data_IF_052941183756
#
_entry.id   IF_052941183756
#
_cell.length_a   1.000
_cell.length_b   1.000
_cell.length_c   1.000
_cell.angle_alpha   90.00
_cell.angle_beta   90.00
_cell.angle_gamma   90.00
#
_symmetry.space_group_name_H-M   'P 1'
#
loop_
_entity.id
_entity.type
_entity.pdbx_description
1 polymer ?
#
# COMPACT_ATOMS: atom_id res chain seq x y z
N UNK A 1 16.69 6.42 11.78
CA UNK A 1 16.54 5.70 10.67
C UNK A 1 15.76 6.88 10.08
N UNK A 2 15.99 7.54 8.43
CA UNK A 2 15.24 7.74 7.67
C UNK A 2 13.62 7.58 7.21
N UNK A 3 12.83 8.26 7.14
CA UNK A 3 11.33 8.08 7.67
C UNK A 3 10.78 7.13 5.85
N UNK A 4 11.31 6.93 5.14
CA UNK A 4 11.35 6.69 3.77
C UNK A 4 11.77 4.89 3.82
N UNK A 5 10.26 4.30 3.39
CA UNK A 5 10.81 2.58 2.95
C UNK A 5 10.52 2.76 1.56
N UNK A 6 10.85 1.76 0.96
CA UNK A 6 11.01 1.19 -0.71
C UNK A 6 9.71 0.07 -0.69
N UNK A 7 9.12 0.23 -1.23
CA UNK A 7 7.58 -0.71 -1.10
C UNK A 7 7.61 -1.40 -2.40
N UNK A 8 7.77 -2.79 -2.66
CA UNK A 8 8.32 -3.30 -3.93
C UNK A 8 7.02 -3.78 -4.61
N UNK A 9 6.03 -3.60 -3.93
CA UNK A 9 4.25 -3.47 -4.97
C UNK A 9 4.30 -3.50 -6.22
N UNK A 10 5.15 -2.28 -6.57
CA UNK A 10 4.89 -2.01 -8.10
C UNK A 10 6.46 -1.52 -8.14
N UNK A 11 6.89 -2.55 -8.56
CA UNK A 11 8.89 -2.47 -9.41
C UNK A 11 8.37 -1.63 -11.04
N UNK A 12 9.07 -1.44 -11.45
CA UNK A 12 9.63 -1.49 -12.97
C UNK A 12 9.24 -2.42 -13.58
N UNK A 13 8.54 -2.10 -15.07
CA UNK A 13 7.87 -2.92 -15.66
C UNK A 13 8.33 -2.93 -16.95
N UNK A 14 8.85 -3.52 -18.25
CA UNK A 14 9.35 -3.71 -19.47
C UNK A 14 8.23 -4.49 -19.79
N UNK A 15 7.28 -3.92 -21.03
CA UNK A 15 6.14 -3.93 -22.32
C UNK A 15 5.03 -3.78 -21.26
N UNK A 16 3.79 -4.13 -22.05
CA UNK A 16 2.52 -3.76 -21.78
C UNK A 16 1.29 -4.53 -21.06
N UNK A 17 0.18 -4.72 -20.28
CA UNK A 17 -0.35 -5.45 -20.29
C UNK A 17 0.22 -7.09 -19.49
N UNK A 18 -0.55 -7.96 -19.90
CA UNK A 18 -0.22 -9.07 -19.45
C UNK A 18 1.45 -9.76 -19.92
N UNK A 19 1.56 -9.01 -20.42
CA UNK A 19 3.51 -9.28 -21.08
C UNK A 19 4.66 -8.82 -20.83
N UNK A 20 4.32 -7.91 -19.54
CA UNK A 20 4.89 -6.71 -18.76
C UNK A 20 5.63 -8.02 -18.26
N UNK A 21 6.85 -7.60 -17.98
CA UNK A 21 7.89 -8.24 -17.45
C UNK A 21 8.82 -6.98 -16.47
N UNK A 22 9.16 -7.96 -15.13
CA UNK A 22 10.18 -6.34 -14.41
C UNK A 22 10.98 -6.27 -14.64
N UNK A 23 11.67 -5.03 -15.09
CA UNK A 23 12.81 -4.38 -15.02
C UNK A 23 14.16 -4.84 -14.33
N UNK A 24 14.50 -5.98 -14.04
CA UNK A 24 15.68 -6.19 -13.33
C UNK A 24 16.19 -5.18 -13.24
N UNK A 25 17.15 -4.95 -14.00
CA UNK A 25 18.05 -3.79 -14.11
C UNK A 25 18.14 -2.78 -13.49
N UNK A 26 16.55 -2.33 -13.91
CA UNK A 26 16.18 -0.52 -13.26
C UNK A 26 15.96 -0.81 -11.96
N UNK A 27 15.29 -2.22 -11.27
CA UNK A 27 15.20 -2.22 -9.59
C UNK A 27 16.62 -2.38 -9.19
N UNK A 28 17.70 -3.10 -9.59
CA UNK A 28 18.98 -2.96 -9.10
C UNK A 28 19.49 -1.44 -9.26
N UNK A 29 19.49 -0.63 -9.99
CA UNK A 29 19.96 0.64 -10.20
C UNK A 29 19.38 1.39 -9.40
N UNK A 30 17.81 0.92 -8.79
CA UNK A 30 17.23 2.10 -7.92
C UNK A 30 17.51 1.75 -6.63
N UNK A 31 17.60 0.34 -6.21
CA UNK A 31 18.30 -0.30 -4.53
C UNK A 31 19.32 0.37 -4.67
N UNK A 32 20.54 0.59 -5.55
CA UNK A 32 22.39 0.69 -5.16
C UNK A 32 21.79 2.41 -4.96
N UNK A 33 21.08 2.94 -5.47
CA UNK A 33 20.76 4.49 -5.22
C UNK A 33 19.93 4.79 -3.87
N UNK A 34 19.37 3.77 -3.51
CA UNK A 34 18.51 4.03 -2.24
C UNK A 34 18.96 3.93 -1.12
N UNK A 35 19.82 2.69 -1.44
CA UNK A 35 20.98 2.59 -0.30
C UNK A 35 22.04 3.96 -0.42
N UNK A 36 22.94 4.12 -1.38
CA UNK A 36 23.66 5.29 -1.22
C UNK A 36 23.31 6.63 -0.90
N UNK A 37 22.03 6.87 -0.83
CA UNK A 37 20.91 7.86 -0.48
C UNK A 37 21.27 7.69 1.03
N UNK A 38 21.39 6.36 1.63
CA UNK A 38 21.10 5.81 2.96
C UNK A 38 19.95 6.16 3.92
N UNK A 39 18.98 5.56 2.90
CA UNK A 39 17.28 5.06 3.12
C UNK A 39 17.88 3.13 3.01
N UNK A 40 17.11 2.53 4.12
CA UNK A 40 17.58 1.08 4.25
C UNK A 40 16.34 0.27 4.64
N UNK A 41 14.77 0.51 4.53
CA UNK A 41 13.78 0.50 4.48
C UNK A 41 13.39 -0.87 3.22
N UNK A 42 13.39 -2.11 3.20
CA UNK A 42 12.43 -2.74 1.97
C UNK A 42 11.24 -3.42 2.24
N UNK A 43 10.05 -2.90 1.80
CA UNK A 43 8.78 -3.73 2.22
C UNK A 43 8.46 -4.55 0.81
N UNK A 44 8.15 -6.06 1.12
CA UNK A 44 7.52 -7.02 0.46
C UNK A 44 6.38 -7.54 1.25
N UNK A 45 5.76 -8.71 0.18
CA UNK A 45 5.08 -9.82 0.62
C UNK A 45 4.39 -10.60 -0.18
N UNK A 46 4.64 -11.75 0.44
CA UNK A 46 4.16 -12.89 -0.43
C UNK A 46 3.18 -13.27 -1.85
N UNK A 47 2.50 -12.33 -2.06
CA UNK A 47 1.14 -11.90 -3.10
C UNK A 47 2.14 -10.75 -4.17
N UNK A 48 2.88 -10.21 -3.77
CA UNK A 48 3.21 -9.11 -4.54
C UNK A 48 4.07 -9.04 -5.82
N UNK A 49 3.77 -8.70 -6.81
CA UNK A 49 4.14 -8.65 -8.06
C UNK A 49 4.21 -10.25 -8.72
N UNK A 50 2.43 -10.54 -8.17
CA UNK A 50 2.47 -11.66 -8.73
C UNK A 50 3.57 -12.99 -8.43
N UNK A 51 3.63 -12.93 -6.73
CA UNK A 51 4.44 -13.50 -6.11
C UNK A 51 5.77 -13.65 -6.21
N UNK A 52 6.48 -12.80 -7.28
CA UNK A 52 7.68 -12.44 -7.40
C UNK A 52 8.61 -11.40 -6.29
N UNK A 53 7.73 -10.98 -5.71
CA UNK A 53 8.59 -9.47 -5.33
C UNK A 53 10.24 -10.42 -4.06
N UNK A 54 9.31 -11.53 -3.61
CA UNK A 54 10.54 -11.82 -2.40
C UNK A 54 11.41 -12.26 -3.29
N UNK A 55 11.47 -12.93 -4.63
CA UNK A 55 12.99 -13.30 -4.90
C UNK A 55 13.51 -12.23 -5.35
N UNK A 56 12.92 -11.26 -6.32
CA UNK A 56 13.48 -9.77 -6.69
C UNK A 56 14.33 -8.97 -5.51
N UNK A 57 13.48 -9.19 -4.37
CA UNK A 57 14.52 -9.00 -3.05
C UNK A 57 15.90 -9.28 -2.59
N UNK A 58 15.51 -10.74 -2.84
CA UNK A 58 16.72 -11.17 -3.16
C UNK A 58 17.79 -10.97 -3.59
N UNK A 59 18.01 -11.25 -5.00
CA UNK A 59 18.40 -11.09 -6.20
C UNK A 59 18.72 -9.35 -6.14
N UNK A 60 18.07 -8.56 -5.81
CA UNK A 60 18.50 -7.07 -6.21
C UNK A 60 18.85 -6.63 -4.94
N UNK A 61 19.04 -6.88 -3.56
CA UNK A 61 19.16 -6.13 -2.55
C UNK A 61 20.05 -7.63 -1.84
N UNK A 62 19.63 -8.38 -1.30
CA UNK A 62 20.16 -9.47 -0.56
C UNK A 62 21.22 -9.88 -0.87
N UNK A 63 21.50 -10.28 -2.46
CA UNK A 63 22.74 -11.10 -3.06
C UNK A 63 23.85 -9.98 -3.34
N UNK A 64 23.09 -8.74 -3.30
CA UNK A 64 24.42 -7.75 -3.81
C UNK A 64 24.78 -7.11 -2.56
N UNK A 65 24.23 -7.11 -1.74
CA UNK A 65 24.99 -5.65 -0.39
C UNK A 65 24.88 -6.49 1.01
N UNK A 66 25.44 -6.00 1.60
CA UNK A 66 25.78 -6.49 3.20
C UNK A 66 24.19 -6.34 4.07
N UNK A 67 23.96 -7.45 4.69
CA UNK A 67 22.87 -7.45 5.36
C UNK A 67 22.88 -6.49 6.39
N UNK A 68 23.76 -6.10 6.43
CA UNK A 68 23.62 -4.85 7.75
C UNK A 68 23.23 -3.33 6.99
N UNK A 69 23.40 -3.19 6.00
CA UNK A 69 23.04 -2.09 5.30
C UNK A 69 21.51 -1.70 4.35
N UNK A 70 20.67 -3.03 4.89
CA UNK A 70 19.38 -3.01 4.59
C UNK A 70 18.80 -3.72 5.84
N UNK A 71 17.04 -2.93 6.06
CA UNK A 71 16.60 -3.60 6.87
C UNK A 71 15.24 -4.47 5.57
N UNK A 72 14.96 -5.63 6.35
CA UNK A 72 13.46 -6.31 5.30
C UNK A 72 12.09 -6.12 6.30
N UNK A 73 11.34 -5.84 5.48
CA UNK A 73 10.03 -6.41 5.86
C UNK A 73 8.99 -7.15 4.89
N UNK A 74 9.09 -8.21 5.70
CA UNK A 74 7.96 -9.11 4.98
C UNK A 74 6.66 -9.58 5.50
N UNK A 75 5.29 -10.25 5.05
CA UNK A 75 4.53 -10.66 5.40
C UNK A 75 3.58 -11.99 5.43
N UNK A 76 3.16 -12.42 6.81
CA UNK A 76 2.45 -13.76 6.50
C UNK A 76 1.17 -13.17 5.80
N UNK A 77 1.20 -14.14 4.45
CA UNK A 77 -0.50 -14.11 4.21
C UNK A 77 -1.70 -14.85 4.55
N UNK A 78 -1.86 -14.16 6.15
CA UNK A 78 -3.14 -14.73 6.68
C UNK A 78 -4.42 -15.20 5.99
N UNK A 79 -4.81 -14.21 4.95
CA UNK A 79 -5.79 -15.04 3.57
C UNK A 79 -5.58 -16.38 3.67
N UNK A 80 -4.22 -16.70 3.54
CA UNK A 80 -3.95 -18.32 2.62
C UNK A 80 -3.90 -19.15 3.51
N UNK A 81 -3.93 -18.67 5.05
CA UNK A 81 -3.79 -19.95 6.24
C UNK A 81 -5.43 -20.51 5.95
N UNK A 82 -4.53 -21.82 6.19
CA UNK A 82 -5.90 -22.94 6.57
C UNK A 82 -5.72 -23.62 7.78
N UNK A 83 -4.68 -24.36 7.93
CA UNK A 83 -4.12 -25.36 9.52
C UNK A 83 -2.64 -24.40 9.85
N UNK A 84 -2.54 -24.79 11.10
CA UNK A 84 -1.70 -24.34 12.13
C UNK A 84 -0.33 -24.73 11.47
N UNK A 85 0.28 -26.00 10.41
CA UNK A 85 1.32 -25.95 9.90
C UNK A 85 1.78 -25.06 8.67
N UNK A 86 0.75 -24.35 8.19
CA UNK A 86 1.15 -23.50 7.03
C UNK A 86 1.86 -22.48 7.79
N UNK A 87 2.07 -21.89 9.07
CA UNK A 87 2.33 -20.98 9.55
C UNK A 87 4.37 -21.21 9.45
N UNK A 88 4.82 -21.66 10.25
CA UNK A 88 6.03 -22.86 9.98
C UNK A 88 6.46 -22.81 8.19
N UNK A 89 5.87 -23.55 7.27
CA UNK A 89 5.87 -23.91 6.21
C UNK A 89 6.08 -22.74 5.08
N UNK A 90 4.72 -21.56 5.41
CA UNK A 90 4.90 -20.26 4.71
C UNK A 90 6.54 -19.30 4.88
N UNK A 91 6.52 -19.39 6.00
CA UNK A 91 7.53 -18.58 6.53
C UNK A 91 9.04 -19.06 6.42
N UNK A 92 9.21 -20.36 6.50
CA UNK A 92 10.69 -21.02 5.58
C UNK A 92 10.73 -20.84 4.72
N UNK A 93 9.39 -20.87 3.72
CA UNK A 93 9.67 -20.17 2.76
C UNK A 93 9.68 -18.97 1.99
N UNK A 94 9.13 -17.75 2.90
CA UNK A 94 9.46 -16.85 2.35
C UNK A 94 11.02 -16.25 2.79
N UNK A 95 12.01 -16.84 3.76
CA UNK A 95 12.87 -16.90 4.47
C UNK A 95 14.24 -17.42 3.07
N UNK A 96 13.40 -18.61 2.74
CA UNK A 96 14.13 -19.05 0.96
C UNK A 96 14.35 -18.24 0.06
N UNK A 97 12.62 -17.62 -0.20
CA UNK A 97 13.00 -16.50 -1.44
C UNK A 97 13.54 -15.51 -1.21
N UNK A 98 13.55 -14.73 -0.09
CA UNK A 98 13.88 -14.03 0.47
C UNK A 98 15.45 -13.51 0.54
N UNK A 99 15.91 -15.29 0.58
CA UNK A 99 17.26 -15.37 1.07
C UNK A 99 17.96 -14.59 2.20
N UNK A 100 16.81 -14.70 3.59
CA UNK A 100 17.69 -14.23 4.48
C UNK A 100 17.27 -15.11 5.53
N UNK A 101 18.20 -15.17 6.73
CA UNK A 101 17.97 -15.82 8.07
C UNK A 101 17.03 -15.49 8.98
N UNK A 102 16.73 -14.41 8.83
CA UNK A 102 15.96 -13.25 9.70
C UNK A 102 15.26 -12.06 9.27
N UNK A 103 14.16 -11.62 9.71
CA UNK A 103 13.29 -10.61 9.22
C UNK A 103 13.33 -9.32 10.02
N UNK A 104 14.00 -8.26 9.77
CA UNK A 104 13.72 -6.96 10.47
C UNK A 104 12.36 -6.52 10.93
N UNK A 105 11.67 -6.70 10.47
CA UNK A 105 10.09 -6.17 10.01
C UNK A 105 9.26 -7.49 9.83
N UNK A 106 8.39 -7.97 10.64
CA UNK A 106 7.69 -9.12 9.90
C UNK A 106 5.94 -8.58 10.40
N UNK A 107 5.12 -8.72 9.58
CA UNK A 107 3.45 -8.74 9.61
C UNK A 107 2.86 -9.81 9.36
N UNK A 108 1.50 -9.71 10.33
CA UNK A 108 0.71 -10.49 9.82
C UNK A 108 0.08 -9.49 8.66
N UNK A 109 -0.26 -9.85 7.78
CA UNK A 109 -0.89 -9.62 6.43
C UNK A 109 -2.32 -9.28 6.45
N UNK A 110 -2.79 -7.94 6.33
CA UNK A 110 -3.79 -7.27 6.10
C UNK A 110 -4.93 -7.94 6.53
N UNK A 111 -5.19 -7.76 8.22
CA UNK A 111 -5.83 -7.96 9.42
C UNK A 111 -7.02 -6.99 9.00
N UNK A 112 -8.29 -7.97 9.20
CA UNK A 112 -9.69 -7.46 9.25
C UNK A 112 -10.33 -7.98 10.19
N UNK A 113 -11.36 -8.12 10.58
CA UNK A 113 -11.79 -9.10 11.40
C UNK A 113 -12.35 -10.44 11.03
N UNK A 114 -12.11 -10.78 9.90
CA UNK A 114 -12.34 -12.17 9.33
C UNK A 114 -10.95 -12.51 9.25
N UNK A 115 -9.59 -11.82 9.14
CA UNK A 115 -8.19 -12.63 9.08
C UNK A 115 -7.76 -12.49 9.81
N UNK A 116 -8.70 -11.59 11.24
CA UNK A 116 -8.09 -11.69 12.50
C UNK A 116 -8.44 -12.95 13.37
N UNK A 117 -9.90 -13.33 13.06
CA UNK A 117 -10.24 -14.57 13.57
C UNK A 117 -9.38 -15.70 13.14
N UNK A 118 -9.20 -15.59 11.73
CA UNK A 118 -8.06 -16.70 11.14
C UNK A 118 -6.84 -16.96 12.13
N UNK A 119 -6.20 -15.63 11.97
CA UNK A 119 -4.80 -15.51 12.79
C UNK A 119 -4.84 -15.76 14.18
N UNK A 120 -5.63 -16.07 15.20
CA UNK A 120 -6.39 -16.17 16.14
C UNK A 120 -6.53 -17.68 16.51
N UNK A 121 -7.25 -17.86 15.77
CA UNK A 121 -7.71 -19.78 15.52
C UNK A 121 -6.47 -20.60 15.14
N UNK A 122 -5.69 -20.10 14.50
CA UNK A 122 -4.67 -20.80 13.80
C UNK A 122 -2.84 -20.64 15.18
N UNK A 123 -3.42 -19.46 15.72
CA UNK A 123 -1.93 -19.36 16.66
C UNK A 123 -0.89 -18.30 16.05
N UNK A 124 -1.52 -17.61 15.20
CA UNK A 124 -0.40 -16.90 14.08
C UNK A 124 0.40 -15.87 15.16
N UNK A 125 -0.35 -15.00 15.83
CA UNK A 125 0.40 -14.33 16.99
C UNK A 125 1.50 -14.72 18.15
N UNK A 126 1.25 -15.94 18.38
CA UNK A 126 2.14 -17.02 19.57
C UNK A 126 3.12 -17.52 18.78
N UNK A 127 2.87 -17.74 16.92
CA UNK A 127 3.79 -18.16 16.38
C UNK A 127 4.73 -16.92 15.89
N UNK A 128 4.67 -15.70 15.78
CA UNK A 128 5.27 -14.66 15.07
C UNK A 128 6.29 -14.40 16.58
N UNK A 129 5.33 -14.38 17.52
CA UNK A 129 5.93 -14.19 19.05
C UNK A 129 7.53 -15.10 19.19
N UNK A 130 7.22 -16.07 18.77
CA UNK A 130 8.27 -17.21 18.99
C UNK A 130 9.44 -17.17 17.94
N UNK A 131 9.11 -16.73 16.77
CA UNK A 131 10.27 -16.58 15.73
C UNK A 131 10.79 -15.22 16.13
N UNK A 132 10.43 -14.23 16.85
CA UNK A 132 11.20 -13.50 17.48
C UNK A 132 12.18 -13.70 18.53
N UNK A 133 11.27 -14.33 19.89
CA UNK A 133 12.14 -15.00 20.66
C UNK A 133 13.55 -15.93 20.29
N UNK A 134 13.34 -17.02 18.91
CA UNK A 134 13.99 -17.17 18.42
C UNK A 134 15.34 -16.45 17.43
N UNK A 135 15.10 -15.14 17.59
CA UNK A 135 15.93 -14.35 16.72
C UNK A 135 15.72 -14.14 14.96
N UNK A 136 14.52 -15.00 14.58
CA UNK A 136 14.55 -15.11 13.55
C UNK A 136 13.44 -14.04 12.95
N UNK A 137 12.69 -12.77 13.70
CA UNK A 137 12.12 -11.84 13.76
C UNK A 137 12.46 -10.85 14.82
N UNK A 138 13.11 -9.51 14.13
CA UNK A 138 13.36 -8.32 15.12
C UNK A 138 12.19 -7.62 15.82
N UNK A 139 11.10 -7.17 14.79
CA UNK A 139 10.16 -6.57 15.42
C UNK A 139 8.53 -7.23 14.35
N UNK A 140 7.86 -7.61 15.65
CA UNK A 140 6.55 -7.83 14.85
C UNK A 140 5.40 -6.49 14.67
N UNK A 141 4.90 -6.79 13.88
CA UNK A 141 3.38 -5.97 13.26
C UNK A 141 2.30 -6.79 13.21
N UNK A 142 1.16 -5.73 12.36
CA UNK A 142 0.66 -6.33 11.50
C UNK A 142 0.09 -5.07 10.38
N UNK A 143 -0.17 -5.62 9.17
CA UNK A 143 -0.99 -4.07 8.18
C UNK A 143 -2.52 -4.85 8.61
N UNK A 144 -3.23 -3.58 8.77
CA UNK A 144 -4.64 -3.42 8.65
C UNK A 144 -5.59 -2.95 8.10
N UNK A 145 -6.75 -3.04 7.86
CA UNK A 145 -7.64 -2.52 6.69
C UNK A 145 -9.12 -2.96 7.47
N UNK A 146 -9.92 -2.37 8.65
CA UNK A 146 -10.94 -2.52 9.35
C UNK A 146 -11.22 -1.19 10.34
N UNK A 147 -12.15 -1.14 11.05
CA UNK A 147 -12.34 0.08 11.82
C UNK A 147 -11.20 -0.15 13.01
N UNK A 148 -11.08 1.39 13.56
CA UNK A 148 -10.62 1.87 14.92
C UNK A 148 -10.83 0.50 16.21
N UNK A 149 -12.09 0.29 16.19
CA UNK A 149 -12.91 -0.45 17.55
C UNK A 149 -11.92 -1.88 17.35
N UNK A 150 -12.13 -2.36 16.27
CA UNK A 150 -11.15 -3.73 15.45
C UNK A 150 -10.23 -3.49 15.78
N UNK A 151 -9.24 -2.42 15.42
CA UNK A 151 -7.90 -1.98 15.87
C UNK A 151 -7.48 -1.74 17.53
N UNK A 152 -8.17 -1.47 17.98
CA UNK A 152 -8.30 -1.28 19.56
C UNK A 152 -8.53 -2.68 19.88
N UNK A 153 -8.88 -3.20 19.48
CA UNK A 153 -9.39 -4.99 20.48
C UNK A 153 -8.23 -5.70 20.25
N UNK A 154 -7.64 -5.78 18.71
CA UNK A 154 -6.98 -6.62 18.60
C UNK A 154 -5.12 -6.29 19.08
N UNK A 155 -4.74 -4.61 19.49
CA UNK A 155 -4.05 -4.03 20.44
C UNK A 155 -4.33 -4.31 21.76
N UNK A 156 -5.11 -4.26 22.28
CA UNK A 156 -5.74 -4.65 23.84
C UNK A 156 -5.66 -6.01 23.77
N UNK A 157 -5.83 -7.24 23.15
CA UNK A 157 -5.24 -8.54 23.47
C UNK A 157 -3.60 -8.73 23.09
N UNK A 158 -2.98 -8.20 21.83
CA UNK A 158 -1.94 -8.34 21.40
C UNK A 158 -0.87 -7.34 21.84
N UNK A 159 -0.83 -7.08 23.10
CA UNK A 159 0.20 -6.05 23.78
C UNK A 159 1.93 -6.33 23.14
N UNK A 160 2.10 -7.76 23.02
CA UNK A 160 3.58 -7.68 22.60
C UNK A 160 3.84 -7.43 21.05
N UNK A 161 2.41 -6.87 20.20
CA UNK A 161 2.91 -6.08 18.74
C UNK A 161 3.62 -5.16 19.09
N UNK A 162 4.55 -4.95 18.49
CA UNK A 162 6.30 -3.83 18.30
C UNK A 162 4.99 -2.49 17.65
N UNK A 163 4.33 -2.76 16.70
CA UNK A 163 3.93 -1.67 15.76
C UNK A 163 2.42 -1.88 14.57
N UNK A 164 2.50 -1.27 13.90
CA UNK A 164 1.26 -1.43 13.03
C UNK A 164 1.45 -0.74 11.77
N UNK A 165 1.34 -1.18 10.74
CA UNK A 165 1.01 -0.89 9.35
C UNK A 165 -0.44 -0.27 8.84
N UNK A 166 -0.68 0.96 8.55
CA UNK A 166 -1.56 1.78 8.40
C UNK A 166 -2.19 2.48 6.94
N UNK A 167 -3.08 2.48 6.35
CA UNK A 167 -3.31 3.24 5.47
C UNK A 167 -3.50 4.52 6.00
N UNK A 168 -2.35 5.42 5.77
CA UNK A 168 -2.73 6.75 5.99
C UNK A 168 -2.22 7.56 4.50
N UNK A 169 -2.86 8.68 4.13
CA UNK A 169 -3.36 9.75 3.70
C UNK A 169 -4.00 10.78 3.71
N UNK A 170 -4.36 12.18 3.33
CA UNK A 170 -4.45 13.18 3.28
C UNK A 170 -5.73 12.96 2.67
N UNK A 171 -5.90 12.23 1.85
CA UNK A 171 -7.57 12.22 0.92
C UNK A 171 -8.23 11.31 2.49
N UNK A 172 -8.02 10.05 2.60
CA UNK A 172 -8.28 9.60 3.39
C UNK A 172 -8.45 9.77 5.46
N UNK A 173 -7.98 10.97 5.63
CA UNK A 173 -8.23 11.17 6.59
C UNK A 173 -9.02 10.96 7.80
N UNK A 174 -10.08 11.95 7.19
CA UNK A 174 -11.27 11.58 7.83
C UNK A 174 -12.18 10.84 6.85
N UNK A 175 -11.96 10.19 6.28
CA UNK A 175 -13.12 9.00 5.94
C UNK A 175 -13.55 7.71 6.56
N UNK A 176 -14.88 8.32 6.81
CA UNK A 176 -15.69 7.36 7.92
C UNK A 176 -15.83 5.47 7.28
N UNK A 177 -15.11 5.35 5.90
CA UNK A 177 -14.99 4.00 5.41
C UNK A 177 -13.10 3.69 6.34
N UNK A 178 -12.71 4.15 6.05
CA UNK A 178 -11.06 3.79 5.93
C UNK A 178 -10.67 4.12 7.13
N UNK A 179 -11.20 5.12 8.11
CA UNK A 179 -11.15 5.62 9.55
C UNK A 179 -9.11 5.85 9.90
N UNK A 180 -8.68 6.31 8.63
CA UNK A 180 -7.03 6.55 8.78
C UNK A 180 -7.03 7.56 10.02
N UNK A 181 -7.84 8.57 10.50
CA UNK A 181 -7.48 9.53 11.66
C UNK A 181 -7.27 8.25 13.33
N UNK A 182 -9.02 7.74 12.93
CA UNK A 182 -9.21 7.08 14.49
C UNK A 182 -8.26 5.85 14.41
N UNK A 183 -8.34 5.42 13.38
CA UNK A 183 -7.35 3.86 13.36
C UNK A 183 -5.27 4.87 14.03
N UNK A 184 -5.34 5.72 13.27
CA UNK A 184 -3.82 6.39 13.57
C UNK A 184 -3.86 6.89 15.15
N UNK A 185 -5.24 7.03 15.55
CA UNK A 185 -5.16 8.06 17.27
C UNK A 185 -4.85 6.65 18.02
N UNK A 186 -5.74 5.34 17.99
CA UNK A 186 -5.74 4.13 18.40
C UNK A 186 -4.72 3.38 18.65
N UNK A 187 -3.47 3.71 17.54
CA UNK A 187 -2.49 3.18 17.54
C UNK A 187 -1.59 4.41 18.48
N UNK A 188 -1.74 5.48 18.71
CA UNK A 188 -0.98 5.94 19.55
C UNK A 188 -1.74 5.92 21.24
N UNK A 189 -2.82 5.95 21.47
CA UNK A 189 -3.03 4.85 22.75
C UNK A 189 -2.67 4.07 23.12
N UNK A 190 -2.08 3.38 22.54
CA UNK A 190 -1.44 1.88 22.45
C UNK A 190 -0.03 2.14 22.68
N UNK A 191 0.55 3.55 22.31
CA UNK A 191 1.87 3.47 22.08
C UNK A 191 2.73 3.07 21.24
N UNK A 192 1.74 2.49 20.40
CA UNK A 192 2.36 1.74 18.84
C UNK A 192 2.77 2.80 17.73
N UNK A 193 4.16 2.38 17.44
CA UNK A 193 4.87 3.09 16.27
C UNK A 193 4.02 3.02 15.14
N UNK A 194 3.93 3.81 13.70
CA UNK A 194 3.15 3.83 12.68
C UNK A 194 3.98 3.45 11.31
N UNK A 195 3.77 2.44 10.75
CA UNK A 195 4.59 2.49 9.18
C UNK A 195 3.34 2.97 8.43
N UNK A 196 3.42 3.85 7.61
CA UNK A 196 2.11 4.16 7.06
C UNK A 196 2.65 3.42 5.29
N UNK A 197 1.07 2.74 4.90
CA UNK A 197 1.05 2.43 3.51
C UNK A 197 -0.27 3.23 2.83
N UNK A 198 0.07 3.24 1.44
CA UNK A 198 -1.10 4.11 0.52
C UNK A 198 -0.84 5.67 0.91
N UNK A 199 0.32 6.18 1.29
CA UNK A 199 0.61 7.58 1.38
C UNK A 199 0.21 8.34 0.02
N UNK A 200 -0.06 7.72 -0.82
CA UNK A 200 -0.32 8.10 -2.57
C UNK A 200 -1.57 7.28 -2.91
N UNK A 201 -2.05 6.94 -2.31
CA UNK A 201 -3.45 6.55 -2.60
C UNK A 201 -3.14 6.04 -4.04
N UNK A 202 -2.52 5.03 -4.23
CA UNK A 202 -2.49 3.87 -5.49
C UNK A 202 -1.50 5.10 -6.69
N UNK A 203 -1.11 6.04 -6.33
CA UNK A 203 -0.62 6.94 -7.29
C UNK A 203 -1.52 8.19 -7.56
N UNK A 204 -3.03 8.02 -6.95
CA UNK A 204 -3.84 9.40 -7.65
C UNK A 204 -3.43 10.44 -6.79
N UNK A 205 -2.78 10.34 -5.70
CA UNK A 205 -2.73 12.05 -5.27
C UNK A 205 -1.01 12.28 -6.19
N UNK A 206 -0.33 11.54 -6.45
CA UNK A 206 0.79 12.43 -7.65
C UNK A 206 0.11 12.59 -9.13
N UNK A 207 -1.35 12.99 -9.60
CA UNK A 207 -2.21 13.37 -10.38
C UNK A 207 -3.13 13.48 -10.05
N UNK A 208 -3.34 15.02 -9.53
CA UNK A 208 -4.78 15.62 -9.01
C UNK A 208 -4.91 16.89 -10.00
N UNK A 209 -6.07 17.10 -9.62
CA UNK A 209 -6.82 18.04 -10.62
C UNK A 209 -6.04 19.36 -10.90
N UNK A 210 -6.17 19.76 -12.20
CA UNK A 210 -5.05 21.28 -12.52
C UNK A 210 -5.11 22.26 -11.22
N UNK A 211 -6.38 22.30 -10.68
CA UNK A 211 -6.70 23.29 -10.10
C UNK A 211 -5.70 23.45 -8.47
N UNK A 212 -5.90 21.75 -7.91
CA UNK A 212 -5.10 21.33 -6.70
C UNK A 212 -3.67 21.78 -6.73
N UNK A 213 -2.94 21.04 -8.55
CA UNK A 213 -1.79 21.16 -8.47
C UNK A 213 -1.01 22.56 -9.21
N UNK A 214 -1.89 23.28 -9.16
CA UNK A 214 -1.30 25.07 -9.25
C UNK A 214 -1.55 25.57 -7.72
N UNK A 215 -2.72 24.84 -7.43
CA UNK A 215 -2.24 25.76 -5.74
C UNK A 215 -0.49 24.89 -5.14
N UNK A 216 -0.60 23.89 -5.16
CA UNK A 216 0.79 23.05 -4.76
C UNK A 216 1.64 23.88 -5.11
N UNK A 217 2.05 23.93 -6.70
CA UNK A 217 3.35 24.81 -7.24
C UNK A 217 3.07 25.95 -6.66
N UNK A 218 2.27 26.98 -7.00
CA UNK A 218 2.16 28.43 -6.96
C UNK A 218 2.83 28.44 -4.99
N UNK A 219 2.71 27.47 -4.21
CA UNK A 219 3.12 27.09 -2.57
C UNK A 219 5.01 27.49 -2.52
N UNK A 220 5.21 25.78 -3.79
CA UNK A 220 6.55 25.12 -3.98
C UNK A 220 6.52 24.90 -5.04
N UNK A 221 7.44 26.19 -6.08
CA UNK A 221 7.13 25.61 -7.49
C UNK A 221 8.70 24.05 -7.75
N UNK A 222 9.32 23.64 -6.56
CA UNK A 222 10.26 22.79 -6.56
C UNK A 222 10.07 21.48 -6.24
N UNK A 223 8.67 21.73 -5.41
CA UNK A 223 8.09 20.37 -4.90
C UNK A 223 6.95 19.22 -5.61
N UNK A 224 6.83 17.95 -5.84
CA UNK A 224 6.22 17.13 -6.51
C UNK A 224 5.16 17.16 -6.32
N UNK A 225 3.94 16.74 -6.68
CA UNK A 225 2.96 16.83 -5.98
C UNK A 225 2.90 15.64 -5.29
N UNK A 226 3.39 14.68 -5.68
CA UNK A 226 3.33 13.31 -4.40
C UNK A 226 4.31 13.76 -3.43
N UNK A 227 5.17 14.57 -3.35
CA UNK A 227 5.82 14.93 -2.36
C UNK A 227 5.00 15.60 -0.91
N UNK A 228 4.00 16.04 -1.12
CA UNK A 228 3.12 16.89 -0.19
C UNK A 228 2.50 15.52 0.43
N UNK A 229 1.60 14.63 -0.34
CA UNK A 229 1.27 13.15 0.50
C UNK A 229 2.07 12.62 1.63
N UNK A 230 3.22 12.22 1.03
CA UNK A 230 4.28 11.53 1.72
C UNK A 230 4.80 12.75 2.43
N UNK A 231 5.30 13.42 2.70
CA UNK A 231 5.37 14.75 3.78
C UNK A 231 4.56 14.79 4.63
N UNK A 232 2.79 14.91 4.09
CA UNK A 232 1.73 14.75 5.20
C UNK A 232 2.05 13.73 6.04
N UNK A 233 1.92 12.44 5.85
CA UNK A 233 1.89 10.71 6.55
C UNK A 233 3.27 11.30 7.12
N UNK A 234 4.48 11.52 6.82
CA UNK A 234 5.52 11.39 7.61
C UNK A 234 5.74 12.37 8.73
N UNK A 235 5.06 13.49 8.44
CA UNK A 235 4.87 14.76 9.38
C UNK A 235 4.32 14.14 10.78
N UNK A 236 3.27 13.31 10.82
CA UNK A 236 2.28 12.59 12.36
C UNK A 236 3.61 11.56 13.04
N UNK A 237 3.24 12.39 14.48
CA UNK A 237 4.20 12.48 15.21
C UNK A 237 4.63 10.98 15.34
N UNK A 238 3.84 9.70 15.41
CA UNK A 238 4.47 8.43 15.64
C UNK A 238 4.51 7.58 14.46
N UNK A 239 4.50 8.33 13.22
CA UNK A 239 4.69 7.47 12.55
C UNK A 239 6.39 7.80 12.01
N UNK A 240 7.16 5.97 12.43
CA UNK A 240 8.19 5.76 11.83
C UNK A 240 8.80 5.76 10.39
N UNK A 241 7.98 5.19 9.67
CA UNK A 241 7.98 4.90 7.76
C UNK A 241 6.80 5.01 7.28
N UNK A 242 7.39 5.55 6.57
CA UNK A 242 6.40 5.93 5.17
C UNK A 242 6.66 4.51 3.99
N UNK A 243 5.99 3.91 3.46
CA UNK A 243 6.25 3.46 2.07
C UNK A 243 6.17 3.89 0.94
N UNK A 244 6.94 4.30 -0.02
CA UNK A 244 6.07 4.57 -1.12
C UNK A 244 6.93 3.42 -2.51
N UNK A 245 5.87 2.71 -3.24
CA UNK A 245 5.86 2.46 -4.46
C UNK A 245 6.46 3.11 -5.22
N UNK A 246 7.78 2.93 -5.94
CA UNK A 246 8.54 3.86 -7.03
C UNK A 246 8.73 2.47 -7.92
N UNK A 247 8.34 3.43 -9.56
CA UNK A 247 8.34 2.46 -10.09
C UNK A 247 9.16 2.94 -11.16
N UNK A 248 9.72 3.82 -10.91
CA UNK A 248 10.88 4.49 -12.29
C UNK A 248 12.03 4.98 -10.97
N UNK A 249 13.13 5.41 -11.79
CA UNK A 249 14.25 5.98 -10.96
C UNK A 249 14.01 8.12 -10.59
N UNK A 250 13.35 8.52 -11.60
CA UNK A 250 12.96 9.28 -11.54
C UNK A 250 11.84 9.81 -10.07
N UNK A 251 11.18 9.32 -10.08
CA UNK A 251 10.00 8.65 -8.76
C UNK A 251 10.82 8.40 -7.79
N UNK A 252 11.63 7.77 -7.56
CA UNK A 252 12.79 7.40 -6.53
C UNK A 252 13.71 8.68 -6.19
N UNK A 253 14.84 8.96 -7.12
CA UNK A 253 15.49 10.45 -7.11
C UNK A 253 14.32 11.79 -6.34
N UNK A 254 12.91 12.00 -6.50
CA UNK A 254 12.05 12.66 -6.22
C UNK A 254 11.84 11.99 -4.75
N UNK A 255 10.96 11.62 -4.12
CA UNK A 255 10.82 11.06 -2.66
C UNK A 255 12.44 10.83 -2.48
N UNK A 256 13.39 10.49 -2.65
CA UNK A 256 14.90 10.49 -1.76
C UNK A 256 14.81 11.98 -1.64
N UNK A 257 15.13 12.45 -2.39
CA UNK A 257 15.38 14.47 -2.57
C UNK A 257 14.94 15.02 -1.75
N UNK A 258 13.65 15.26 -1.31
CA UNK A 258 12.56 15.90 -0.43
C UNK A 258 12.76 14.98 1.18
N UNK A 259 13.49 13.72 1.23
CA UNK A 259 12.74 12.73 2.35
C UNK A 259 14.24 12.73 3.02
N UNK A 260 15.69 13.05 2.32
CA UNK A 260 16.76 13.11 2.72
C UNK A 260 17.23 13.80 3.46
N UNK A 261 16.70 15.10 3.84
CA UNK A 261 16.91 16.15 5.16
C UNK A 261 15.37 16.24 5.67
N UNK A 262 14.37 15.67 5.81
CA UNK A 262 12.86 15.42 6.00
C UNK A 262 12.37 16.36 7.10
N UNK A 263 11.21 17.59 6.13
CA UNK A 263 11.18 18.33 7.77
C UNK A 263 9.58 18.27 8.01
N UNK A 264 8.69 18.34 8.27
CA UNK A 264 7.23 18.18 8.81
C UNK A 264 6.83 19.38 8.07
N UNK A 265 5.26 18.93 7.70
CA UNK A 265 4.54 20.40 7.24
C UNK A 265 4.44 21.55 8.51
N UNK A 266 4.62 22.84 7.93
CA UNK A 266 4.40 23.90 8.55
C UNK A 266 2.81 23.90 8.43
N UNK A 267 2.06 24.63 9.53
CA UNK A 267 0.81 24.95 9.70
C UNK A 267 -0.20 25.27 8.67
N UNK A 268 0.86 26.27 7.67
CA UNK A 268 0.75 26.64 6.52
C UNK A 268 0.37 25.74 5.17
N UNK A 269 1.08 24.67 5.35
CA UNK A 269 1.28 23.81 3.92
C UNK A 269 0.03 23.27 4.53
N UNK A 270 -0.15 22.80 6.07
CA UNK A 270 -1.10 21.54 6.34
C UNK A 270 -2.60 22.31 6.15
N UNK A 271 -2.87 23.60 6.28
CA UNK A 271 -4.04 24.27 5.94
C UNK A 271 -3.76 24.56 4.20
N UNK A 272 -3.31 24.19 3.60
CA UNK A 272 -3.00 24.12 2.05
C UNK A 272 -3.17 22.40 1.66
N UNK A 273 -3.01 21.43 2.23
CA UNK A 273 -3.34 20.36 1.99
C UNK A 273 -4.88 19.67 1.86
N UNK A 274 -5.51 20.93 3.36
CA UNK A 274 -7.41 20.68 3.39
C UNK A 274 -7.90 21.43 2.23
N UNK A 275 -6.89 22.16 1.73
CA UNK A 275 -7.84 22.92 0.46
C UNK A 275 -8.11 22.14 -0.49
N UNK A 276 -6.47 21.74 -1.03
CA UNK A 276 -6.18 20.36 -2.30
C UNK A 276 -7.26 19.51 -1.83
N UNK A 277 -7.44 19.04 -0.96
CA UNK A 277 -8.59 17.67 -0.55
C UNK A 277 -9.72 18.02 -0.89
N UNK A 278 -10.36 18.95 -0.71
CA UNK A 278 -11.60 19.55 -1.08
C UNK A 278 -11.27 19.62 -2.58
N UNK A 279 -10.79 19.81 -2.95
CA UNK A 279 -10.87 20.24 -4.63
C UNK A 279 -10.69 18.75 -5.28
N UNK A 280 -10.01 17.77 -4.36
CA UNK A 280 -10.03 16.59 -4.80
C UNK A 280 -11.02 15.49 -4.82
N UNK A 281 -11.46 15.77 -3.80
CA UNK A 281 -12.67 15.10 -3.15
C UNK A 281 -14.11 15.58 -4.42
N UNK A 282 -14.09 17.00 -4.93
CA UNK A 282 -15.06 17.03 -5.39
C UNK A 282 -15.25 16.37 -7.14
N UNK A 283 -13.50 16.10 -7.65
CA UNK A 283 -13.59 15.72 -8.31
C UNK A 283 -13.62 14.03 -8.54
N UNK A 284 -13.50 13.23 -7.97
CA UNK A 284 -13.11 11.87 -7.81
C UNK A 284 -14.55 10.97 -7.66
N UNK A 285 -15.12 10.35 -8.49
CA UNK A 285 -16.35 10.10 -8.77
C UNK A 285 -15.95 8.34 -7.98
N UNK A 286 -14.93 7.59 -8.11
CA UNK A 286 -14.75 6.56 -7.57
C UNK A 286 -13.33 6.76 -7.05
N UNK A 287 -13.42 6.26 -5.66
CA UNK A 287 -11.72 6.71 -4.90
C UNK A 287 -11.07 4.84 -4.91
N UNK A 288 -11.24 4.64 -6.00
CA UNK A 288 -10.11 3.05 -6.22
C UNK A 288 -8.44 3.68 -6.50
N UNK A 289 -7.92 2.69 -5.61
CA UNK A 289 -6.71 2.68 -5.46
C UNK A 289 -6.04 1.57 -6.64
N UNK A 290 -6.54 1.71 -7.38
CA UNK A 290 -6.29 0.28 -8.33
C UNK A 290 -5.03 -0.57 -7.84
N UNK A 291 -5.28 -1.40 -6.62
CA UNK A 291 -4.59 -2.21 -6.46
C UNK A 291 -4.48 -3.63 -6.86
N UNK A 292 -5.61 -3.90 -7.51
CA UNK A 292 -6.12 -5.36 -8.36
C UNK A 292 -6.67 -6.57 -7.25
N UNK A 293 -6.30 -6.26 -6.28
CA UNK A 293 -6.88 -7.82 -5.46
C UNK A 293 -8.47 -8.15 -5.86
N UNK A 294 -9.40 -7.14 -6.46
CA UNK A 294 -10.59 -7.61 -6.85
C UNK A 294 -10.75 -8.20 -7.86
N UNK A 295 -9.39 -8.48 -8.27
CA UNK A 295 -9.71 -8.62 -10.23
C UNK A 295 -9.18 -10.62 -9.98
N UNK A 296 -8.04 -10.66 -9.35
CA UNK A 296 -7.86 -12.23 -8.84
C UNK A 296 -9.12 -13.54 -8.74
N UNK A 297 -10.43 -12.68 -7.67
CA UNK A 297 -11.32 -14.27 -7.19
C UNK A 297 -12.28 -13.37 -8.34
N UNK A 298 -12.68 -12.81 -9.41
CA UNK A 298 -13.57 -12.11 -10.23
C UNK A 298 -13.61 -13.82 -11.17
N UNK A 299 -14.87 -14.83 -11.18
CA UNK A 299 -15.04 -15.60 -11.85
C UNK A 299 -15.33 -14.73 -13.15
N UNK A 300 -15.87 -13.36 -13.64
CA UNK A 300 -16.27 -12.75 -14.59
C UNK A 300 -14.77 -12.24 -15.02
N UNK A 301 -13.58 -12.57 -14.99
CA UNK A 301 -12.02 -11.87 -15.09
C UNK A 301 -12.29 -10.45 -15.75
N UNK A 302 -13.37 -9.63 -14.97
CA UNK A 302 -13.61 -8.08 -15.03
C UNK A 302 -12.48 -7.33 -14.36
N UNK A 303 -11.99 -6.00 -15.12
CA UNK A 303 -10.41 -5.54 -15.10
C UNK A 303 -11.49 -4.40 -14.27
N UNK A 304 -11.82 -4.36 -12.74
CA UNK A 304 -12.76 -3.76 -12.55
C UNK A 304 -11.85 -2.72 -11.91
N UNK A 305 -10.61 -2.24 -11.61
CA UNK A 305 -10.13 -0.91 -11.27
C UNK A 305 -10.14 -0.10 -12.58
N UNK A 306 -9.49 -0.89 -14.05
CA UNK A 306 -9.00 -0.61 -14.99
C UNK A 306 -10.82 0.23 -15.60
N UNK A 307 -11.88 -0.35 -15.36
CA UNK A 307 -13.15 0.06 -15.62
C UNK A 307 -13.36 1.37 -14.65
N UNK A 308 -13.46 1.62 -13.65
CA UNK A 308 -13.41 2.87 -12.45
C UNK A 308 -12.37 3.42 -12.63
N UNK A 309 -11.35 3.24 -13.30
CA UNK A 309 -9.94 4.55 -13.69
C UNK A 309 -10.70 5.28 -15.48
N UNK A 310 -11.48 4.47 -16.46
CA UNK A 310 -12.23 4.71 -17.08
C UNK A 310 -13.46 6.10 -16.92
N UNK A 311 -14.12 5.65 -15.96
CA UNK A 311 -15.48 5.99 -15.60
C UNK A 311 -14.63 7.68 -14.61
N UNK A 312 -13.51 7.30 -13.87
CA UNK A 312 -12.91 8.60 -13.38
C UNK A 312 -12.85 9.95 -14.83
N UNK A 313 -11.82 9.05 -15.57
CA UNK A 313 -11.61 9.94 -16.45
C UNK A 313 -12.69 10.65 -17.60
N UNK A 314 -13.44 9.82 -17.58
CA UNK A 314 -15.11 10.09 -18.67
C UNK A 314 -15.97 11.34 -17.15
N UNK A 315 -15.43 10.96 -16.04
CA UNK A 315 -16.66 12.26 -14.98
C UNK A 315 -15.78 12.98 -15.09
N UNK A 316 -14.21 13.28 -15.11
CA UNK A 316 -13.61 14.55 -15.77
C UNK A 316 -13.86 15.18 -17.20
N UNK A 317 -13.83 14.45 -18.50
CA UNK A 317 -14.20 14.97 -18.83
C UNK A 317 -15.42 14.47 -20.11
N UNK A 318 -16.45 14.67 -19.45
CA UNK A 318 -17.80 14.22 -20.21
C UNK A 318 -18.08 14.10 -21.74
N UNK A 319 -17.26 15.20 -21.82
CA UNK A 319 -17.49 15.31 -23.79
C UNK A 319 -16.71 14.15 -24.40
N UNK A 320 -15.65 13.43 -24.12
CA UNK A 320 -15.26 12.65 -24.92
C UNK A 320 -15.88 11.17 -25.06
N UNK A 321 -17.20 11.11 -23.99
CA UNK A 321 -17.85 9.72 -23.58
C UNK A 321 -17.16 8.77 -22.81
N UNK A 322 -17.57 7.42 -22.31
CA UNK A 322 -17.00 6.66 -21.63
C UNK A 322 -16.41 5.42 -22.44
N UNK A 323 -15.56 5.19 -22.27
CA UNK A 323 -15.07 4.09 -23.95
C UNK A 323 -13.99 2.60 -22.58
N UNK A 324 -14.88 1.60 -23.07
CA UNK A 324 -14.23 0.45 -21.93
C UNK A 324 -13.81 -0.62 -23.41
N UNK A 325 -13.44 -0.08 -24.92
CA UNK A 325 -13.17 -0.82 -25.34
C UNK A 325 -11.53 -1.14 -25.33
N UNK A 326 -10.72 -2.45 -25.54
CA UNK A 326 -9.39 -2.56 -25.51
C UNK A 326 -9.04 -2.72 -24.05
N UNK A 327 -10.29 -2.97 -23.17
CA UNK A 327 -10.01 -3.78 -21.59
C UNK A 327 -9.85 -5.00 -21.84
N UNK A 328 -8.79 -5.61 -21.33
CA UNK A 328 -8.98 -7.45 -21.02
C UNK A 328 -9.75 -7.97 -19.99
N UNK A 329 -10.17 -8.83 -20.57
CA UNK A 329 -11.34 -9.82 -19.23
C UNK A 329 -12.63 -9.20 -19.93
N UNK A 330 -13.18 -9.42 -18.74
CA UNK A 330 -14.96 -9.49 -18.81
C UNK A 330 -15.50 -8.25 -18.76
N UNK A 331 -16.47 -7.91 -19.30
CA UNK A 331 -17.17 -6.09 -19.35
C UNK A 331 -17.94 -6.02 -17.74
N UNK A 332 -18.09 -4.91 -17.32
CA UNK A 332 -18.67 -4.48 -16.09
C UNK A 332 -20.41 -5.03 -15.96
N UNK A 333 -21.32 -5.53 -17.27
CA UNK A 333 -22.49 -6.11 -17.58
C UNK A 333 -22.29 -7.56 -17.28
N UNK A 334 -21.40 -8.30 -17.55
CA UNK A 334 -20.85 -9.43 -17.14
C UNK A 334 -21.09 -9.70 -15.42
N UNK A 335 -20.85 -9.01 -14.29
CA UNK A 335 -21.03 -8.92 -13.72
C UNK A 335 -22.22 -9.95 -12.79
N UNK A 336 -22.29 -11.21 -12.06
CA UNK A 336 -22.34 -11.88 -11.51
C UNK A 336 -23.12 -11.68 -10.28
N UNK A 337 -22.64 -10.53 -9.43
CA UNK A 337 -23.08 -10.32 -7.78
C UNK A 337 -22.23 -10.97 -7.07
N UNK A 338 -21.45 -11.82 -7.19
CA UNK A 338 -21.00 -12.91 -5.95
C UNK A 338 -20.25 -12.09 -4.83
N UNK A 339 -20.03 -10.49 -4.96
CA UNK A 339 -19.77 -9.96 -3.72
C UNK A 339 -17.81 -10.62 -3.48
N UNK A 340 -17.09 -11.39 -4.23
CA UNK A 340 -15.94 -11.56 -3.81
C UNK A 340 -14.78 -10.40 -3.77
N UNK A 341 -15.56 -9.62 -5.00
CA UNK A 341 -14.09 -8.23 -4.83
C UNK A 341 -14.68 -7.21 -4.06
N UNK A 342 -15.77 -7.32 -3.33
CA UNK A 342 -16.40 -6.32 -2.03
C UNK A 342 -15.69 -6.59 -1.25
N UNK A 343 -15.66 -7.88 -1.27
CA UNK A 343 -14.99 -8.77 0.87
C UNK A 343 -13.56 -8.12 0.85
N UNK A 344 -12.99 -8.16 -0.36
CA UNK A 344 -11.44 -8.15 -0.33
C UNK A 344 -10.93 -6.59 -0.46
N UNK A 345 -11.73 -6.07 -0.53
CA UNK A 345 -11.58 -4.36 -1.15
C UNK A 345 -10.76 -3.76 -0.19
N UNK A 346 -9.76 -3.51 0.09
CA UNK A 346 -9.18 -2.47 1.09
C UNK A 346 -9.65 -1.29 1.09
N UNK A 347 -10.47 -0.49 0.06
CA UNK A 347 -10.84 0.80 0.19
C UNK A 347 -12.63 0.63 0.38
N UNK A 348 -13.20 -0.64 0.72
CA UNK A 348 -14.56 -0.69 1.04
C UNK A 348 -15.30 -0.43 0.10
N UNK A 349 -15.18 -0.32 -0.95
CA UNK A 349 -15.73 0.14 -2.20
C UNK A 349 -16.60 -0.41 -1.98
N UNK A 350 -18.20 -0.44 -2.72
CA UNK A 350 -19.58 -1.29 -3.07
C UNK A 350 -19.29 -1.27 -4.71
N UNK A 351 -18.47 -1.96 -5.24
CA UNK A 351 -17.81 -2.23 -6.20
C UNK A 351 -19.20 -2.65 -7.17
N UNK A 352 -19.93 -3.79 -6.94
CA UNK A 352 -20.83 -4.14 -7.70
C UNK A 352 -22.03 -3.14 -8.32
N UNK A 353 -22.34 -2.46 -7.23
CA UNK A 353 -23.07 -1.20 -7.22
C UNK A 353 -22.37 0.16 -8.64
N UNK A 354 -20.89 0.11 -8.23
CA UNK A 354 -19.81 1.16 -8.92
C UNK A 354 -20.17 0.53 -10.56
N UNK A 355 -19.88 -0.87 -10.57
CA UNK A 355 -20.11 -1.45 -12.03
C UNK A 355 -20.69 -1.09 -12.53
N UNK A 356 -22.31 -1.62 -12.12
CA UNK A 356 -23.35 -0.77 -12.74
C UNK A 356 -23.88 0.58 -13.32
N UNK A 357 -22.99 1.37 -12.49
CA UNK A 357 -22.69 2.71 -12.73
C UNK A 357 -22.05 2.94 -13.90
N UNK A 358 -20.96 2.69 -14.34
CA UNK A 358 -19.87 2.64 -15.17
C UNK A 358 -20.56 1.92 -16.20
N UNK A 359 -21.18 1.05 -16.32
CA UNK A 359 -22.28 0.10 -17.40
C UNK A 359 -23.10 1.37 -17.89
N UNK A 360 -24.08 1.67 -17.21
CA UNK A 360 -24.91 2.71 -17.65
C UNK A 360 -24.71 3.98 -18.32
N UNK A 361 -22.99 4.34 -18.14
CA UNK A 361 -22.71 5.41 -18.55
C UNK A 361 -21.82 5.02 -19.98
N UNK A 362 -21.48 4.14 -19.90
CA UNK A 362 -20.88 3.43 -21.38
C UNK A 362 -21.85 3.03 -22.79
N UNK A 363 -23.52 3.33 -22.10
CA UNK A 363 -24.40 2.95 -23.24
C UNK A 363 -24.33 4.39 -23.47
#
# INVERSE_FOLDING_TARGET
>A
MKKLGFGLMRLPQIGEGTSAKIDFETVCAMVDRFLEQGFTYFDTAYMYMEYQSEEILRRAVVERHLRDSFTVADKMPTMFLKKKEDLPRIFQEQQQKCGVDYFDYYLLHSLNTEHYHIAEKLGAFEFVSEMKRQGKVKQMGFSFHDTADVLDTILTQHPEVDFVQLQINYLDWDSEKIQSRLCYETAVRHHKPVIVMEPVKGGSLAKVPQEAELLLRHANPNASVSSWAIRYAASLDQVMMVLSGMSTVEQLEDNTGYMKDFQPLTPEEENLVEQVKGIIQDSIAIPCTGCEYCTDGCPQEIPIPRCFARYNEYKQHPFRGLSLEGLPGGNPIDCIECGQCESICPQHLPIISLLKQVEQAAD
#
